data_IF_684750290848
#
_entry.id   IF_684750290848
#
_cell.length_a   1.000
_cell.length_b   1.000
_cell.length_c   1.000
_cell.angle_alpha   90.00
_cell.angle_beta   90.00
_cell.angle_gamma   90.00
#
_symmetry.space_group_name_H-M   'P 1'
#
loop_
_entity.id
_entity.type
_entity.pdbx_description
1 polymer ?
#
# COMPACT_ATOMS: atom_id res chain seq x y z
N UNK A 1 -12.12 -18.65 -11.86
CA UNK A 1 -10.82 -17.71 -11.90
C UNK A 1 -11.56 -16.30 -11.27
N UNK A 2 -10.54 -15.56 -10.89
CA UNK A 2 -10.59 -14.31 -10.38
C UNK A 2 -10.05 -13.47 -11.28
N UNK A 3 -10.95 -12.37 -11.78
CA UNK A 3 -10.18 -11.17 -12.49
C UNK A 3 -9.97 -10.25 -11.74
N UNK A 4 -8.91 -9.79 -12.06
CA UNK A 4 -7.83 -8.33 -11.34
C UNK A 4 -8.08 -7.01 -12.06
N UNK A 5 -8.75 -6.22 -11.80
CA UNK A 5 -8.49 -5.00 -12.06
C UNK A 5 -7.12 -4.15 -11.46
N UNK A 6 -6.33 -3.82 -12.11
CA UNK A 6 -5.03 -2.80 -11.97
C UNK A 6 -5.42 -2.02 -10.50
N UNK A 7 -4.85 -1.40 -9.58
CA UNK A 7 -5.11 -0.78 -9.17
C UNK A 7 -5.20 0.73 -9.47
N UNK A 8 -6.08 1.78 -9.90
CA UNK A 8 -5.74 2.53 -10.74
C UNK A 8 -5.13 3.56 -10.60
N UNK A 9 -3.94 3.93 -11.44
CA UNK A 9 -2.82 5.27 -11.60
C UNK A 9 -3.72 5.99 -13.01
N UNK A 10 -4.71 6.15 -12.93
CA UNK A 10 -4.78 7.10 -13.75
C UNK A 10 -4.92 8.73 -13.45
N UNK A 11 -3.98 9.36 -13.56
CA UNK A 11 -3.86 10.97 -13.45
C UNK A 11 -4.76 11.23 -14.82
N UNK A 12 -5.97 11.34 -14.84
CA UNK A 12 -6.59 12.26 -15.83
C UNK A 12 -8.00 12.08 -15.18
N UNK A 13 -8.18 12.68 -13.59
CA UNK A 13 -9.52 13.50 -12.88
C UNK A 13 -10.29 12.60 -12.31
N UNK A 14 -10.41 11.26 -12.76
CA UNK A 14 -11.49 9.96 -12.36
C UNK A 14 -10.85 9.54 -11.10
N UNK A 15 -9.33 9.76 -10.43
CA UNK A 15 -9.05 9.43 -8.74
C UNK A 15 -8.40 10.30 -8.64
N UNK A 16 -8.72 10.91 -7.60
CA UNK A 16 -8.01 11.93 -6.53
C UNK A 16 -7.57 11.74 -5.31
N UNK A 17 -6.48 11.78 -4.92
CA UNK A 17 -6.06 11.52 -3.36
C UNK A 17 -6.17 10.18 -3.10
N UNK A 18 -6.08 9.28 -4.00
CA UNK A 18 -6.80 7.45 -3.85
C UNK A 18 -8.61 8.00 -4.33
N UNK A 19 -9.28 8.55 -4.26
CA UNK A 19 -10.60 8.33 -4.14
C UNK A 19 -11.11 8.54 -5.71
N UNK A 20 -12.29 7.90 -6.01
CA UNK A 20 -13.21 8.25 -7.29
C UNK A 20 -13.59 9.33 -6.97
N UNK A 21 -13.55 10.57 -7.75
CA UNK A 21 -14.32 11.83 -8.03
C UNK A 21 -15.59 11.13 -8.86
N UNK A 22 -14.77 11.02 -10.18
CA UNK A 22 -16.36 10.46 -11.39
C UNK A 22 -16.30 9.33 -11.57
N UNK A 23 -17.69 8.91 -11.17
CA UNK A 23 -18.01 7.30 -11.24
C UNK A 23 -18.42 7.06 -12.94
N UNK A 24 -18.99 7.60 -13.63
CA UNK A 24 -19.17 7.81 -15.01
C UNK A 24 -17.43 7.37 -15.95
N UNK A 25 -17.16 7.91 -15.64
CA UNK A 25 -15.52 7.75 -16.68
C UNK A 25 -14.84 6.56 -15.42
N UNK A 26 -14.98 6.30 -13.92
CA UNK A 26 -14.48 4.83 -13.85
C UNK A 26 -15.24 3.43 -14.24
N UNK A 27 -16.65 4.00 -14.46
CA UNK A 27 -17.33 2.51 -14.93
C UNK A 27 -16.50 2.24 -16.34
N UNK A 28 -16.50 3.57 -17.41
CA UNK A 28 -16.07 3.44 -18.50
C UNK A 28 -14.56 2.77 -18.53
N UNK A 29 -13.92 2.91 -17.79
CA UNK A 29 -12.53 2.73 -17.35
C UNK A 29 -12.14 0.87 -17.04
N UNK A 30 -13.46 0.84 -16.39
CA UNK A 30 -13.31 -0.75 -15.82
C UNK A 30 -14.09 -1.32 -16.90
N UNK A 31 -15.01 -0.84 -17.82
CA UNK A 31 -15.31 -1.61 -18.86
C UNK A 31 -14.16 -1.92 -19.94
N UNK A 32 -13.28 -0.96 -20.59
CA UNK A 32 -12.15 -1.07 -21.19
C UNK A 32 -11.12 -2.46 -20.31
N UNK A 33 -11.39 -2.21 -19.12
CA UNK A 33 -10.06 -2.86 -17.92
C UNK A 33 -10.82 -4.74 -18.47
N UNK A 34 -11.85 -4.36 -18.33
CA UNK A 34 -12.65 -5.96 -18.25
C UNK A 34 -12.55 -6.57 -19.86
N UNK A 35 -13.18 -5.93 -20.71
CA UNK A 35 -13.56 -5.99 -21.80
C UNK A 35 -12.54 -6.20 -22.75
N UNK A 36 -11.00 -5.34 -23.08
CA UNK A 36 -10.17 -5.12 -23.61
C UNK A 36 -8.67 -5.73 -23.52
N UNK A 37 -8.72 -5.31 -21.95
CA UNK A 37 -7.21 -5.86 -21.81
C UNK A 37 -7.42 -7.36 -20.68
N UNK A 38 -8.25 -7.27 -20.13
CA UNK A 38 -8.32 -8.86 -19.53
C UNK A 38 -9.56 -9.77 -20.60
N UNK A 39 -10.25 -9.51 -21.41
CA UNK A 39 -10.77 -10.13 -22.22
C UNK A 39 -11.62 -11.22 -21.54
N UNK A 40 -12.18 -10.93 -20.49
CA UNK A 40 -12.99 -11.67 -19.59
C UNK A 40 -14.46 -11.72 -19.62
N UNK A 41 -15.36 -12.77 -19.82
CA UNK A 41 -16.73 -12.58 -19.53
C UNK A 41 -16.99 -11.96 -18.04
N UNK A 42 -17.31 -11.19 -17.41
CA UNK A 42 -17.79 -10.84 -16.09
C UNK A 42 -18.03 -11.68 -15.37
N UNK A 43 -19.10 -12.27 -16.04
CA UNK A 43 -20.56 -13.11 -15.62
C UNK A 43 -19.67 -14.35 -14.92
N UNK A 44 -18.35 -14.77 -15.32
CA UNK A 44 -17.89 -16.25 -15.47
C UNK A 44 -16.63 -15.81 -14.07
N UNK A 45 -16.66 -14.80 -13.92
CA UNK A 45 -15.71 -14.31 -12.92
C UNK A 45 -15.94 -13.46 -11.81
N UNK A 46 -15.14 -14.00 -10.20
CA UNK A 46 -15.18 -13.05 -9.38
C UNK A 46 -14.24 -11.74 -8.94
N UNK A 47 -14.61 -11.05 -8.82
CA UNK A 47 -13.97 -9.52 -9.00
C UNK A 47 -13.28 -9.37 -7.09
N UNK A 48 -12.04 -9.01 -7.49
CA UNK A 48 -11.24 -8.44 -6.17
C UNK A 48 -11.02 -6.92 -6.60
N UNK A 49 -11.58 -6.03 -5.91
CA UNK A 49 -11.24 -4.34 -6.01
C UNK A 49 -10.53 -4.24 -4.97
N UNK A 50 -9.83 -3.14 -5.13
CA UNK A 50 -9.28 -2.25 -3.92
C UNK A 50 -9.55 -1.15 -3.45
N UNK A 51 -9.42 -0.82 -2.12
CA UNK A 51 -10.12 0.77 -1.49
C UNK A 51 -8.85 1.30 -0.97
N UNK A 52 -9.03 2.87 -0.76
CA UNK A 52 -7.83 3.04 0.34
C UNK A 52 -8.68 3.28 1.53
N UNK A 53 -7.58 3.34 2.48
CA UNK A 53 -8.38 3.60 4.22
C UNK A 53 -9.12 4.00 4.49
N UNK A 54 -9.29 5.14 4.12
CA UNK A 54 -10.61 6.50 4.17
C UNK A 54 -11.51 6.87 3.25
N UNK A 55 -11.81 5.48 2.68
CA UNK A 55 -12.80 5.32 1.46
C UNK A 55 -14.27 4.85 2.48
N UNK A 56 -15.59 6.05 1.40
CA UNK A 56 -16.84 6.03 2.51
C UNK A 56 -17.72 4.66 2.29
N UNK A 57 -18.19 4.29 3.10
CA UNK A 57 -19.27 2.90 2.84
C UNK A 57 -20.16 3.13 1.43
N UNK A 58 -20.17 4.72 1.40
CA UNK A 58 -21.25 4.96 0.11
C UNK A 58 -20.66 4.41 -1.17
N UNK A 59 -19.17 4.83 -1.30
CA UNK A 59 -18.49 4.65 -2.15
C UNK A 59 -18.26 3.05 -2.46
N UNK A 60 -18.19 2.34 -1.05
CA UNK A 60 -18.50 0.62 -1.81
C UNK A 60 -19.84 0.53 -2.36
N UNK A 61 -20.81 0.75 -1.82
CA UNK A 61 -21.62 1.19 -2.59
C UNK A 61 -22.38 1.47 -4.39
N UNK A 62 -21.22 1.77 -4.27
CA UNK A 62 -21.29 2.89 -6.23
C UNK A 62 -20.47 1.87 -6.95
N UNK A 63 -19.23 1.34 -6.02
CA UNK A 63 -18.41 0.12 -6.42
C UNK A 63 -19.32 -0.99 -6.62
N UNK A 64 -19.98 -1.31 -5.52
CA UNK A 64 -21.22 -2.92 -6.05
C UNK A 64 -22.09 -2.51 -7.11
N UNK A 65 -23.04 -1.69 -7.14
CA UNK A 65 -23.67 -0.97 -7.75
C UNK A 65 -23.27 -1.29 -9.51
N UNK A 66 -22.28 -0.55 -10.13
CA UNK A 66 -21.38 -0.86 -11.12
C UNK A 66 -20.88 -2.38 -11.20
N UNK A 67 -20.42 -2.52 -10.16
CA UNK A 67 -19.81 -4.52 -10.72
C UNK A 67 -21.41 -5.42 -10.60
N UNK A 68 -22.41 -5.20 -10.40
CA UNK A 68 -23.83 -5.99 -10.06
C UNK A 68 -24.40 -5.58 -11.09
N UNK A 69 -24.90 -4.54 -11.22
CA UNK A 69 -25.83 -4.32 -12.20
C UNK A 69 -25.44 -3.62 -13.38
N UNK A 70 -24.16 -2.78 -13.92
CA UNK A 70 -23.71 -3.21 -15.39
C UNK A 70 -22.88 -4.24 -16.02
N UNK A 71 -21.93 -4.92 -14.81
CA UNK A 71 -21.09 -6.24 -15.42
C UNK A 71 -21.88 -7.23 -15.23
N UNK A 72 -22.55 -7.42 -14.39
CA UNK A 72 -23.52 -8.64 -13.90
C UNK A 72 -22.59 -9.59 -12.88
N UNK A 73 -21.44 -9.38 -12.44
CA UNK A 73 -19.99 -10.20 -11.56
C UNK A 73 -20.97 -11.28 -10.95
N UNK A 74 -20.58 -12.47 -10.54
CA UNK A 74 -21.31 -13.47 -9.79
C UNK A 74 -21.09 -13.08 -8.09
N UNK A 75 -19.85 -12.38 -7.98
CA UNK A 75 -19.06 -12.00 -6.95
C UNK A 75 -18.21 -10.98 -6.46
N UNK A 76 -18.58 -10.11 -5.71
CA UNK A 76 -17.51 -8.71 -5.73
C UNK A 76 -17.22 -9.08 -3.91
N UNK A 77 -15.58 -8.62 -3.35
CA UNK A 77 -14.79 -8.60 -2.96
C UNK A 77 -13.87 -7.08 -2.78
N UNK A 78 -13.96 -6.17 -1.94
CA UNK A 78 -13.35 -4.58 -1.78
C UNK A 78 -12.79 -4.87 -0.49
N UNK A 79 -11.36 -4.93 -1.17
CA UNK A 79 -10.06 -5.10 -0.11
C UNK A 79 -9.50 -4.14 0.36
N UNK A 80 -9.18 -3.77 1.72
CA UNK A 80 -8.38 -2.15 1.81
C UNK A 80 -6.93 -2.49 1.36
N UNK A 81 -6.47 -1.80 0.80
CA UNK A 81 -4.86 -2.11 -0.15
C UNK A 81 -4.00 -2.26 1.13
N UNK A 82 -3.94 -1.47 2.56
CA UNK A 82 -3.13 -2.11 3.33
C UNK A 82 -3.09 -3.57 3.82
N UNK A 83 -3.94 -4.16 3.67
CA UNK A 83 -4.46 -5.31 4.47
C UNK A 83 -3.74 -6.40 3.77
N UNK A 84 -3.97 -5.92 1.86
CA UNK A 84 -3.05 -6.46 0.69
C UNK A 84 -1.75 -6.52 0.97
N UNK A 85 -1.31 -5.44 1.40
CA UNK A 85 0.52 -5.14 1.59
C UNK A 85 1.08 -6.05 2.37
N UNK A 86 0.35 -6.37 3.51
CA UNK A 86 0.99 -6.89 4.41
C UNK A 86 0.66 -8.49 4.16
N UNK A 87 -0.57 -9.28 3.48
CA UNK A 87 -0.68 -10.31 3.05
C UNK A 87 0.47 -10.81 1.87
N UNK A 88 0.80 -9.57 0.98
CA UNK A 88 2.05 -9.57 0.07
C UNK A 88 3.50 -9.74 0.99
N UNK A 89 3.60 -9.38 1.91
CA UNK A 89 4.89 -9.21 2.87
C UNK A 89 5.38 -10.80 3.25
N UNK A 90 3.91 -11.93 3.15
CA UNK A 90 4.23 -12.87 3.36
C UNK A 90 5.36 -14.00 2.79
N UNK A 91 5.53 -13.49 1.46
CA UNK A 91 6.45 -14.07 0.40
C UNK A 91 7.90 -13.77 1.25
N UNK A 92 7.69 -12.58 2.06
CA UNK A 92 9.43 -12.54 2.58
C UNK A 92 10.03 -13.15 3.34
N UNK A 93 11.51 -13.62 3.30
CA UNK A 93 11.87 -14.84 4.52
C UNK A 93 12.28 -14.56 5.93
N UNK A 94 11.47 -13.12 5.79
CA UNK A 94 12.43 -12.10 7.43
C UNK A 94 10.78 -12.96 7.83
N UNK A 95 10.04 -13.24 7.71
CA UNK A 95 8.81 -13.37 8.10
C UNK A 95 8.34 -14.82 8.34
N UNK A 96 8.40 -15.35 9.62
CA UNK A 96 8.15 -16.82 10.37
C UNK A 96 6.56 -16.75 10.12
N UNK A 97 5.81 -15.96 10.74
CA UNK A 97 4.40 -16.22 10.87
C UNK A 97 3.36 -15.70 9.95
N UNK A 98 2.16 -15.93 9.42
CA UNK A 98 1.32 -14.93 8.77
C UNK A 98 0.80 -14.03 9.73
N UNK A 99 0.84 -12.95 10.14
CA UNK A 99 -0.05 -12.11 10.05
C UNK A 99 -0.21 -10.59 9.67
N UNK A 100 -1.43 -10.33 9.86
CA UNK A 100 -2.17 -9.44 9.37
C UNK A 100 -1.65 -7.82 10.33
N UNK A 101 -1.12 -8.26 11.45
CA UNK A 101 -0.85 -7.15 12.20
C UNK A 101 0.15 -6.51 11.72
N UNK A 102 0.42 -5.21 11.34
CA UNK A 102 1.75 -4.41 11.09
C UNK A 102 1.30 -3.42 10.96
N UNK A 103 2.65 -2.32 10.32
CA UNK A 103 2.25 -1.30 10.25
C UNK A 103 3.02 -0.23 8.64
N UNK A 104 1.96 -0.28 7.76
CA UNK A 104 2.05 -0.30 6.12
C UNK A 104 2.56 0.93 5.57
N UNK A 105 3.77 1.09 5.27
CA UNK A 105 4.18 2.57 4.72
C UNK A 105 3.70 2.02 3.37
N UNK A 106 2.85 2.92 2.58
CA UNK A 106 2.06 2.78 1.11
C UNK A 106 2.89 4.11 0.45
N UNK A 107 3.63 3.79 -0.63
CA UNK A 107 3.93 5.23 -1.39
C UNK A 107 4.04 5.25 -2.95
N UNK A 108 3.20 5.97 -3.54
CA UNK A 108 2.70 5.50 -4.82
C UNK A 108 2.41 7.06 -5.64
N UNK A 109 1.90 7.02 -6.62
CA UNK A 109 1.81 8.33 -8.13
C UNK A 109 1.21 9.64 -7.54
N UNK A 110 0.51 9.28 -6.13
CA UNK A 110 -0.45 10.44 -6.06
C UNK A 110 0.34 11.64 -5.45
N UNK A 111 1.24 11.23 -4.53
CA UNK A 111 2.38 11.80 -4.28
C UNK A 111 3.72 11.01 -3.95
N UNK A 112 4.33 11.21 -5.05
CA UNK A 112 6.02 11.17 -4.48
C UNK A 112 6.52 10.60 -5.86
N UNK A 113 7.45 11.63 -6.62
CA UNK A 113 8.17 10.81 -7.63
C UNK A 113 9.93 11.17 -7.35
N UNK A 114 10.76 10.25 -7.25
CA UNK A 114 12.17 10.11 -7.70
C UNK A 114 12.29 9.25 -8.43
N UNK A 115 12.95 9.26 -9.86
CA UNK A 115 13.22 8.34 -10.50
C UNK A 115 14.95 7.95 -9.72
N UNK A 116 15.02 6.72 -9.93
CA UNK A 116 16.19 6.16 -9.47
C UNK A 116 17.41 5.95 -11.01
N UNK A 117 18.37 6.38 -10.75
CA UNK A 117 19.80 5.92 -11.48
C UNK A 117 20.85 5.87 -10.79
N UNK A 118 21.52 4.48 -11.72
CA UNK A 118 23.00 4.14 -10.37
C UNK A 118 24.14 4.49 -11.45
N UNK A 119 24.87 4.71 -11.05
CA UNK A 119 26.21 4.69 -10.70
C UNK A 119 27.16 5.54 -12.03
N UNK A 120 27.41 6.51 -11.94
CA UNK A 120 28.51 7.64 -12.66
C UNK A 120 28.55 7.41 -14.10
N UNK A 121 27.38 7.28 -14.50
CA UNK A 121 27.02 7.44 -15.71
C UNK A 121 26.58 8.69 -16.10
N UNK A 122 27.05 9.57 -17.48
CA UNK A 122 26.52 10.64 -17.86
C UNK A 122 25.05 9.48 -18.57
N UNK A 123 23.94 10.33 -18.61
CA UNK A 123 22.88 9.89 -19.04
C UNK A 123 22.78 10.11 -20.36
N UNK A 124 22.89 9.23 -21.51
CA UNK A 124 22.68 9.73 -22.69
C UNK A 124 21.17 9.41 -23.31
N UNK A 125 20.62 10.22 -23.43
CA UNK A 125 19.16 10.05 -24.10
C UNK A 125 18.87 10.85 -25.52
N UNK A 126 18.08 10.22 -26.19
CA UNK A 126 17.46 10.68 -27.47
C UNK A 126 16.75 11.95 -26.85
N UNK A 127 16.90 13.12 -27.85
CA UNK A 127 15.50 14.34 -27.44
C UNK A 127 14.26 13.83 -27.99
N UNK A 128 13.55 13.72 -27.61
CA UNK A 128 12.27 13.26 -28.07
C UNK A 128 11.69 13.98 -29.23
N UNK A 129 11.70 15.13 -29.89
CA UNK A 129 11.45 16.19 -30.73
C UNK A 129 12.61 16.46 -31.84
N UNK A 130 13.87 16.72 -30.96
CA UNK A 130 15.20 17.19 -32.14
C UNK A 130 15.81 15.65 -32.81
N UNK A 131 15.31 14.94 -31.85
CA UNK A 131 16.11 13.16 -32.27
C UNK A 131 17.95 13.25 -32.29
N UNK A 132 18.24 14.48 -31.47
CA UNK A 132 19.87 14.48 -31.32
C UNK A 132 19.68 13.53 -29.67
N UNK A 133 21.38 13.01 -29.98
CA UNK A 133 21.79 12.77 -28.53
C UNK A 133 22.14 13.69 -27.79
N UNK A 134 21.72 13.58 -26.26
CA UNK A 134 22.05 14.50 -25.12
C UNK A 134 22.70 13.55 -24.02
N UNK A 135 23.35 14.36 -23.60
CA UNK A 135 24.16 13.86 -22.07
C UNK A 135 24.42 14.49 -21.19
N UNK A 136 23.83 14.36 -19.87
CA UNK A 136 23.32 15.20 -18.68
C UNK A 136 24.35 14.44 -17.72
N UNK A 137 25.13 15.00 -16.41
CA UNK A 137 25.23 14.40 -15.95
C UNK A 137 24.17 14.33 -14.47
N UNK A 138 24.11 12.69 -14.47
CA UNK A 138 23.47 13.04 -12.72
C UNK A 138 24.30 12.95 -11.51
N UNK A 139 24.14 13.45 -10.29
CA UNK A 139 24.93 13.97 -9.35
C UNK A 139 23.99 13.42 -7.79
N UNK A 140 24.05 15.04 -7.50
CA UNK A 140 23.69 14.91 -5.63
C UNK A 140 21.93 14.24 -5.80
N UNK A 141 21.25 14.34 -6.61
CA UNK A 141 19.56 14.26 -6.81
C UNK A 141 19.78 12.35 -6.59
N UNK A 142 20.45 11.92 -6.73
CA UNK A 142 20.77 10.14 -6.49
C UNK A 142 20.18 9.90 -4.99
N UNK A 143 20.74 10.73 -4.33
CA UNK A 143 20.18 10.19 -2.65
C UNK A 143 19.39 11.63 -2.14
N UNK A 144 20.18 13.01 -2.56
CA UNK A 144 18.62 14.10 -2.34
C UNK A 144 17.39 13.54 -2.21
N UNK A 145 17.05 13.04 -3.93
CA UNK A 145 15.46 12.87 -4.00
C UNK A 145 15.21 11.57 -2.98
N UNK A 146 15.57 10.56 -2.62
CA UNK A 146 15.15 9.95 -1.27
C UNK A 146 15.40 10.69 0.05
N UNK A 147 16.04 11.55 0.21
CA UNK A 147 16.66 11.97 1.47
C UNK A 147 15.18 13.02 2.05
N UNK A 148 14.59 12.85 1.27
CA UNK A 148 13.19 14.13 1.13
C UNK A 148 12.14 13.35 2.31
N UNK A 149 12.25 11.71 2.24
CA UNK A 149 11.75 11.02 3.13
C UNK A 149 12.07 10.94 4.93
N UNK A 150 13.07 11.64 4.76
CA UNK A 150 14.01 11.40 6.21
C UNK A 150 14.05 13.05 6.66
N UNK A 151 14.11 13.99 5.50
CA UNK A 151 14.21 15.65 5.93
C UNK A 151 14.09 16.07 5.11
N UNK A 152 12.40 16.00 5.18
CA UNK A 152 11.27 16.73 4.02
C UNK A 152 11.04 18.57 4.32
N UNK A 153 11.77 19.09 5.07
CA UNK A 153 11.91 20.53 5.03
C UNK A 153 13.35 20.95 3.85
N UNK A 154 13.81 19.87 3.15
CA UNK A 154 14.67 19.98 1.40
C UNK A 154 13.66 20.36 0.79
N UNK A 155 12.10 19.84 0.35
CA UNK A 155 11.19 19.95 -0.76
C UNK A 155 10.20 20.90 0.17
N UNK A 156 9.71 20.67 1.27
CA UNK A 156 8.68 21.09 1.81
C UNK A 156 8.84 22.00 2.87
N UNK A 157 8.35 23.21 2.70
CA UNK A 157 8.37 24.54 3.81
C UNK A 157 7.66 24.17 4.88
N UNK A 158 6.39 23.56 4.72
CA UNK A 158 5.21 23.34 5.49
C UNK A 158 5.28 22.19 6.18
N UNK A 159 5.59 21.37 6.13
CA UNK A 159 6.27 19.73 6.60
C UNK A 159 7.24 19.31 6.51
N UNK A 160 7.92 19.20 8.14
CA UNK A 160 9.34 18.75 8.51
C UNK A 160 9.29 17.78 9.33
N UNK A 161 8.59 16.45 9.03
CA UNK A 161 8.66 15.72 10.43
C UNK A 161 9.32 14.76 9.41
N UNK A 162 10.30 14.04 10.11
CA UNK A 162 10.67 12.46 9.20
C UNK A 162 9.90 11.26 8.96
N UNK A 163 9.66 10.61 7.98
CA UNK A 163 8.72 9.35 8.09
C UNK A 163 9.20 9.01 9.18
N UNK A 164 10.47 8.27 9.95
CA UNK A 164 10.78 7.51 11.05
C UNK A 164 10.14 8.13 12.36
N UNK A 165 9.29 9.04 12.29
CA UNK A 165 8.97 10.67 13.86
C UNK A 165 7.50 10.35 13.44
N UNK A 166 7.01 9.84 12.15
CA UNK A 166 5.59 9.68 11.97
C UNK A 166 5.36 8.33 12.10
N UNK A 167 6.44 7.18 11.71
CA UNK A 167 5.87 5.79 12.53
C UNK A 167 5.94 5.36 13.31
N UNK A 168 7.00 5.95 14.19
CA UNK A 168 6.93 5.68 16.00
C UNK A 168 5.79 6.75 16.53
N UNK A 169 5.05 8.04 16.33
CA UNK A 169 3.69 8.35 16.61
C UNK A 169 3.11 7.98 16.25
N UNK A 170 2.29 7.43 14.97
CA UNK A 170 1.15 6.00 14.86
C UNK A 170 1.22 5.09 16.00
N UNK A 171 2.65 4.58 15.89
CA UNK A 171 2.79 3.25 16.76
C UNK A 171 2.33 3.62 18.33
N UNK A 172 2.81 5.03 18.74
CA UNK A 172 2.43 5.41 20.00
C UNK A 172 0.84 5.82 20.34
N UNK A 173 0.54 6.12 19.22
CA UNK A 173 -1.26 6.49 19.25
C UNK A 173 -1.91 5.40 19.43
N UNK A 174 -1.43 3.61 19.16
CA UNK A 174 -2.07 2.61 19.10
C UNK A 174 -2.20 3.14 20.40
N UNK A 175 -2.62 1.40 20.91
CA UNK A 175 -3.28 0.73 21.97
C UNK A 175 -2.38 0.28 22.52
N UNK A 176 -1.55 0.27 23.64
CA UNK A 176 -0.12 -0.46 24.59
C UNK A 176 -0.18 -1.62 23.71
N UNK A 177 -1.18 -2.79 23.85
CA UNK A 177 -0.86 -4.24 23.82
C UNK A 177 -0.41 -4.55 22.05
N UNK A 178 -1.13 -3.63 21.30
CA UNK A 178 -0.62 -3.41 19.83
C UNK A 178 0.67 -2.76 19.46
N UNK A 179 1.22 -2.17 20.28
CA UNK A 179 2.30 -1.17 19.48
C UNK A 179 3.36 -2.59 19.21
N UNK A 180 4.16 -3.67 20.42
CA UNK A 180 5.15 -4.33 20.39
C UNK A 180 4.87 -4.99 18.68
N UNK A 181 3.89 -5.85 18.75
CA UNK A 181 3.52 -6.38 17.06
C UNK A 181 3.94 -5.28 16.52
N UNK A 182 3.10 -3.70 16.34
CA UNK A 182 2.94 -2.78 15.43
C UNK A 182 4.77 -2.92 14.72
N UNK A 183 5.60 -2.62 15.52
CA UNK A 183 7.23 -2.24 15.41
C UNK A 183 7.95 -3.70 14.82
N UNK A 184 7.53 -4.81 15.34
CA UNK A 184 8.13 -5.70 14.93
C UNK A 184 7.73 -6.15 13.33
N UNK A 185 6.83 -5.57 12.58
CA UNK A 185 6.34 -5.71 11.52
C UNK A 185 6.17 -4.71 10.81
N UNK A 186 6.88 -4.03 10.33
CA UNK A 186 6.60 -2.63 9.84
C UNK A 186 7.04 -3.28 7.95
N UNK A 187 5.81 -2.74 6.85
CA UNK A 187 5.84 -3.45 5.87
C UNK A 187 5.99 -2.14 4.80
N UNK A 188 6.66 -2.31 4.00
CA UNK A 188 6.53 -1.27 2.55
C UNK A 188 5.77 -2.16 1.83
N UNK A 189 5.52 -0.93 0.61
CA UNK A 189 4.41 -0.99 -0.48
C UNK A 189 3.93 0.29 -0.85
N UNK A 190 4.51 0.03 -1.90
CA UNK A 190 4.50 0.73 -3.26
C UNK A 190 6.08 1.08 -4.13
N UNK A 191 6.13 1.83 -5.25
CA UNK A 191 7.15 2.03 -5.98
C UNK A 191 8.49 2.86 -5.37
N UNK A 192 8.08 4.00 -4.80
CA UNK A 192 8.76 5.05 -3.93
C UNK A 192 9.20 4.37 -3.13
N UNK A 193 8.81 3.42 -1.98
CA UNK A 193 9.81 2.77 -0.95
C UNK A 193 10.72 1.89 -1.86
N UNK A 194 11.13 1.44 -3.17
CA UNK A 194 12.06 0.63 -3.78
C UNK A 194 13.32 1.06 -3.88
N UNK A 195 13.47 2.04 -3.09
CA UNK A 195 14.80 2.86 -2.99
C UNK A 195 15.81 2.14 -2.13
N UNK A 196 17.44 2.11 -2.79
CA UNK A 196 18.10 1.21 -1.83
C UNK A 196 18.16 1.68 -0.64
N UNK A 197 18.27 0.58 0.26
CA UNK A 197 18.70 0.93 1.55
C UNK A 197 17.37 1.57 2.20
N UNK A 198 16.09 2.09 1.21
CA UNK A 198 15.56 2.75 2.33
C UNK A 198 14.63 1.53 3.57
N UNK A 199 14.89 0.89 3.25
CA UNK A 199 14.29 -0.27 4.43
C UNK A 199 15.06 -0.35 5.68
N UNK A 200 16.54 -0.26 5.86
CA UNK A 200 17.45 -0.41 6.61
C UNK A 200 17.93 0.73 7.04
N UNK A 201 17.33 2.06 6.15
CA UNK A 201 17.93 3.41 6.97
C UNK A 201 16.02 3.79 8.00
N UNK A 202 15.81 3.65 7.43
CA UNK A 202 14.06 3.62 8.52
C UNK A 202 14.02 2.91 9.39
N UNK A 203 14.40 1.26 9.36
CA UNK A 203 14.35 0.41 10.79
C UNK A 203 15.27 1.22 11.21
N UNK A 204 16.42 1.43 11.26
CA UNK A 204 18.36 1.85 11.86
C UNK A 204 17.41 3.39 12.81
N UNK A 205 16.60 4.50 12.08
CA UNK A 205 16.27 5.53 12.76
C UNK A 205 14.91 5.36 13.10
N UNK A 206 13.95 4.53 13.06
CA UNK A 206 12.66 4.40 14.15
C UNK A 206 13.32 3.27 15.42
N UNK A 207 14.03 2.41 14.94
CA UNK A 207 15.09 1.90 16.45
C UNK A 207 15.79 2.81 17.56
N UNK A 208 16.43 3.97 16.83
CA UNK A 208 16.98 5.19 17.70
C UNK A 208 16.27 5.79 18.09
N UNK A 209 14.98 6.19 18.05
CA UNK A 209 13.88 6.75 18.65
C UNK A 209 13.47 6.04 19.42
N UNK A 210 13.23 4.81 19.03
CA UNK A 210 12.44 3.85 20.40
C UNK A 210 13.47 3.54 21.53
N UNK A 211 14.97 3.64 21.03
CA UNK A 211 15.53 2.76 22.22
C UNK A 211 16.22 4.22 22.98
N UNK A 212 16.42 5.77 22.20
CA UNK A 212 16.48 6.91 23.04
C UNK A 212 15.23 7.20 24.20
N UNK A 213 14.33 6.37 23.78
CA UNK A 213 12.80 6.62 24.83
C UNK A 213 12.97 6.13 25.80
N UNK A 214 13.24 4.54 25.29
CA UNK A 214 13.26 3.69 26.63
C UNK A 214 14.53 3.98 27.36
N UNK A 215 15.37 4.89 27.47
CA UNK A 215 16.46 5.10 27.97
C UNK A 215 16.16 6.01 28.82
N UNK A 216 15.63 7.02 28.27
CA UNK A 216 15.10 7.97 29.10
C UNK A 216 13.92 7.53 30.51
N UNK A 217 13.15 6.46 30.12
CA UNK A 217 11.87 5.95 30.90
C UNK A 217 12.98 5.49 31.80
N UNK A 218 14.26 4.14 31.91
CA UNK A 218 15.38 4.14 32.82
C UNK A 218 15.49 4.95 33.89
N UNK A 219 16.11 6.21 32.53
CA UNK A 219 16.58 7.40 33.36
C UNK A 219 15.88 7.84 34.54
N UNK A 220 15.20 8.15 34.12
CA UNK A 220 13.81 8.85 34.86
C UNK A 220 13.28 8.27 36.07
N UNK A 221 13.40 6.74 35.78
CA UNK A 221 12.52 5.61 36.95
C UNK A 221 13.79 5.23 38.30
N UNK A 222 15.16 6.10 37.51
CA UNK A 222 16.13 5.76 38.98
C UNK A 222 16.83 4.37 39.00
N UNK A 223 16.32 3.87 37.49
CA UNK A 223 16.82 2.33 37.46
C UNK A 223 15.79 1.44 38.00
N UNK A 224 14.52 1.52 38.87
CA UNK A 224 13.51 0.92 39.27
C UNK A 224 12.41 0.43 38.08
N UNK A 225 12.76 1.02 37.02
CA UNK A 225 12.01 0.01 35.96
C UNK A 225 13.02 0.19 34.67
N UNK A 226 13.09 -1.32 34.36
CA UNK A 226 13.55 -1.57 33.16
C UNK A 226 13.31 -2.40 31.86
N UNK A 227 12.91 -0.96 31.29
CA UNK A 227 11.71 -1.54 30.18
C UNK A 227 12.14 -2.45 29.21
N UNK A 228 11.47 -3.86 28.64
CA UNK A 228 12.21 -5.17 27.70
C UNK A 228 11.94 -3.97 26.39
N UNK A 229 13.75 -4.55 25.97
CA UNK A 229 13.71 -3.73 24.50
C UNK A 229 12.38 -3.94 23.44
N UNK A 230 12.52 -3.38 22.83
CA UNK A 230 11.35 -3.15 21.26
C UNK A 230 12.21 -3.14 19.86
N UNK A 231 11.76 -4.55 19.43
CA UNK A 231 12.23 -4.83 18.18
C UNK A 231 11.77 -4.32 17.40
N UNK A 232 12.28 -3.94 16.12
CA UNK A 232 12.20 -3.11 14.99
C UNK A 232 12.24 -3.62 13.94
N UNK A 233 11.49 -3.85 12.80
CA UNK A 233 11.38 -4.90 11.81
C UNK A 233 10.79 -3.98 10.55
N UNK A 234 11.77 -3.26 9.95
CA UNK A 234 10.97 -3.17 8.65
C UNK A 234 11.37 -4.50 7.48
N UNK A 235 10.14 -4.78 6.64
CA UNK A 235 10.25 -5.91 5.76
C UNK A 235 9.89 -4.87 4.31
N UNK A 236 11.09 -5.56 3.71
CA UNK A 236 11.43 -5.56 2.37
C UNK A 236 11.35 -6.81 1.95
N UNK A 237 10.62 -6.87 0.56
CA UNK A 237 9.99 -8.45 0.35
C UNK A 237 9.91 -7.68 -1.70
N UNK A 238 10.25 -8.76 -2.70
CA UNK A 238 10.35 -8.53 -4.45
C UNK A 238 9.56 -7.87 -4.86
N UNK A 239 7.40 -8.20 -4.28
CA UNK A 239 6.91 -7.64 -4.55
C UNK A 239 6.09 -6.50 -4.45
N UNK A 240 7.40 -5.77 -3.43
CA UNK A 240 7.33 -4.34 -2.91
C UNK A 240 6.23 -3.15 -3.76
N UNK A 241 6.74 -3.35 -5.29
CA UNK A 241 6.25 -2.26 -6.09
C UNK A 241 4.67 -2.32 -6.53
N UNK A 242 3.92 -3.69 -6.54
CA UNK A 242 2.89 -3.62 -6.60
C UNK A 242 2.27 -5.08 -5.26
N UNK A 243 2.65 -4.68 -4.26
CA UNK A 243 2.46 -5.17 -3.05
C UNK A 243 0.90 -5.31 -2.87
N UNK A 244 0.16 -4.63 -2.71
CA UNK A 244 -1.31 -4.48 -3.16
C UNK A 244 -2.08 -5.37 -3.64
N UNK A 245 -1.61 -5.33 -5.32
CA UNK A 245 -2.08 -5.86 -6.15
C UNK A 245 -1.37 -7.83 -6.14
N UNK A 246 0.06 -7.55 -5.65
CA UNK A 246 -0.05 -9.15 -5.57
C UNK A 246 -0.58 -9.86 -3.97
N UNK A 247 -0.51 -9.16 -3.33
CA UNK A 247 -1.61 -9.71 -2.14
C UNK A 247 -2.96 -9.84 -2.42
N UNK A 248 -3.55 -9.08 -2.94
CA UNK A 248 -5.00 -9.45 -3.67
C UNK A 248 -5.09 -11.05 -5.01
N UNK A 249 -3.58 -10.72 -5.68
CA UNK A 249 -3.50 -11.94 -6.25
C UNK A 249 -3.32 -13.27 -4.69
N UNK A 250 -2.70 -13.46 -4.58
CA UNK A 250 -2.61 -14.62 -3.31
C UNK A 250 -3.30 -14.71 -2.91
N UNK A 251 -4.40 -13.77 -1.86
CA UNK A 251 -5.69 -14.16 -1.04
C UNK A 251 -6.92 -14.30 -1.95
N UNK A 252 -7.13 -13.80 -3.45
CA UNK A 252 -8.10 -14.06 -4.68
C UNK A 252 -7.98 -15.92 -5.09
N UNK A 253 -6.50 -16.20 -4.77
CA UNK A 253 -6.51 -17.62 -5.38
C UNK A 253 -6.47 -18.13 -4.12
N UNK A 254 -7.19 -18.69 -2.49
CA UNK A 254 -7.70 -19.19 -2.11
C UNK A 254 -8.63 -19.87 -2.01
N UNK A 255 -9.17 -20.66 -1.47
CA UNK A 255 -10.56 -21.19 -1.20
C UNK A 255 -11.65 -20.63 -0.27
N UNK A 256 -10.84 -19.49 0.62
CA UNK A 256 -11.55 -19.43 1.37
C UNK A 256 -12.32 -17.83 0.94
N UNK A 257 -11.82 -17.43 0.05
CA UNK A 257 -11.76 -16.04 -0.80
C UNK A 257 -13.54 -16.21 -1.39
N UNK A 258 -13.60 -16.89 -2.20
CA UNK A 258 -15.47 -17.24 -2.66
C UNK A 258 -16.02 -17.47 -1.74
N UNK A 259 -15.79 -17.92 -0.46
CA UNK A 259 -16.90 -17.66 1.26
C UNK A 259 -17.17 -16.25 1.50
N UNK A 260 -16.00 -15.79 1.29
CA UNK A 260 -16.28 -14.22 1.87
C UNK A 260 -16.62 -13.01 0.64
N UNK A 261 -16.79 -13.23 -0.36
CA UNK A 261 -17.28 -12.59 -1.41
C UNK A 261 -18.89 -12.57 -1.19
N UNK A 262 -19.18 -10.87 -1.18
CA UNK A 262 -20.77 -11.11 -1.74
C UNK A 262 -20.83 -11.50 -2.86
N UNK A 263 -22.06 -11.99 -3.26
CA UNK A 263 -23.06 -12.96 -4.14
C UNK A 263 -23.54 -11.58 -4.83
N UNK A 264 -23.70 -11.81 -6.13
CA UNK A 264 -25.02 -11.15 -6.64
C UNK A 264 -26.20 -11.42 -5.89
N UNK A 265 -26.75 -12.62 -5.81
CA UNK A 265 -28.10 -13.51 -4.78
C UNK A 265 -27.88 -12.34 -3.96
N UNK A 266 -27.07 -12.68 -3.33
CA UNK A 266 -26.77 -12.14 -1.73
C UNK A 266 -27.08 -10.01 -2.03
N UNK A 267 -26.78 -9.93 -2.86
CA UNK A 267 -26.65 -8.41 -3.26
C UNK A 267 -28.20 -7.98 -3.84
N UNK A 268 -28.73 -8.89 -4.36
CA UNK A 268 -30.40 -8.72 -5.09
C UNK A 268 -31.12 -8.34 -3.81
N UNK A 269 -31.32 -9.88 -2.78
CA UNK A 269 -31.88 -10.13 -1.42
C UNK A 269 -31.57 -8.97 -0.36
N UNK A 270 -30.30 -8.33 -0.51
CA UNK A 270 -29.85 -7.64 1.06
C UNK A 270 -30.15 -6.15 0.33
N UNK A 271 -29.30 -5.79 -0.91
CA UNK A 271 -29.08 -4.66 -1.71
C UNK A 271 -27.92 -4.45 -1.24
N UNK A 272 -27.53 -3.41 -1.56
CA UNK A 272 -26.00 -2.71 -1.89
C UNK A 272 -25.19 -2.78 -0.45
N UNK A 273 -25.76 -2.66 0.38
CA UNK A 273 -25.52 -2.48 2.13
C UNK A 273 -24.40 -3.41 2.77
N UNK A 274 -24.51 -4.78 2.31
CA UNK A 274 -23.71 -5.75 2.18
C UNK A 274 -22.30 -5.57 1.98
N UNK A 275 -22.21 -4.56 1.21
CA UNK A 275 -20.61 -4.42 0.56
C UNK A 275 -20.19 -3.43 1.09
N UNK A 276 -21.28 -2.79 2.24
CA UNK A 276 -20.19 -1.54 3.02
C UNK A 276 -18.93 -2.23 4.31
N UNK A 277 -19.34 -3.58 4.44
CA UNK A 277 -18.35 -4.42 5.03
C UNK A 277 -17.59 -5.62 4.44
N UNK A 278 -16.81 -5.83 4.45
CA UNK A 278 -15.75 -7.01 4.14
C UNK A 278 -14.67 -7.78 4.82
N UNK A 279 -15.34 -8.91 4.92
CA UNK A 279 -14.41 -10.10 6.32
C UNK A 279 -13.03 -10.10 5.77
N UNK A 280 -12.34 -9.71 6.52
CA UNK A 280 -10.32 -10.35 6.51
C UNK A 280 -10.44 -11.28 6.61
N UNK A 281 -9.52 -11.91 5.80
CA UNK A 281 -9.12 -13.41 6.01
C UNK A 281 -7.93 -13.85 5.48
N UNK A 282 -7.81 -14.95 5.55
CA UNK A 282 -6.35 -15.70 5.19
C UNK A 282 -4.97 -15.62 5.97
N UNK A 283 -5.41 -15.39 7.75
CA UNK A 283 -4.67 -15.76 8.85
C UNK A 283 -5.24 -16.81 9.67
N UNK A 284 -4.32 -17.98 9.83
CA UNK A 284 -5.04 -19.29 10.32
C UNK A 284 -5.12 -18.14 11.79
N UNK A 285 -6.70 -18.85 12.13
CA UNK A 285 -6.79 -19.08 13.06
C UNK A 285 -6.31 -20.51 14.06
#
# INVERSE_FOLDING_TARGET
MAVRLPACVIDNGTVRHGLVEDWDLMELFWEQCIFKYLRAEPEDHYFILTEPPLNTPENREYTAEIMFESFNVPGLYIAVQAVLALAASWTSRQIGERTLTGTVIDSGDGVTHVIPVADGYTYDGMNAVTKQPFTIDVGYERFLGPEIFFHPEFANAQYTTPISEVVDEVIQNCPIDARRPLYNNIVLSGGSTMFRDFGRRLQRDVKRSVDKRLQMSEILSGGNLKPKPIDVQVITHHMQRYAVWFGGSMLGSTPEFYSVCHTKAQYEECGPSICRHNPVFGTMT
#
